data_IF_117571759294
#
_entry.id   IF_117571759294
#
_cell.length_a   1.000
_cell.length_b   1.000
_cell.length_c   1.000
_cell.angle_alpha   90.00
_cell.angle_beta   90.00
_cell.angle_gamma   90.00
#
_symmetry.space_group_name_H-M   'P 1'
#
loop_
_entity.id
_entity.type
_entity.pdbx_description
1 polymer ?
#
# COMPACT_ATOMS: atom_id res chain seq x y z
N UNK A 1 -35.52 8.16 80.60
CA UNK A 1 -37.24 8.46 80.47
C UNK A 1 -37.72 8.25 79.32
N UNK A 2 -37.52 6.91 78.92
CA UNK A 2 -38.23 6.08 78.20
C UNK A 2 -39.20 6.37 77.03
N UNK A 3 -39.41 5.48 76.02
CA UNK A 3 -39.52 4.29 75.13
C UNK A 3 -39.28 4.97 73.69
N UNK A 4 -38.34 3.50 73.13
CA UNK A 4 -38.85 2.86 72.32
C UNK A 4 -40.31 2.80 71.31
N UNK A 5 -39.30 2.60 70.10
CA UNK A 5 -39.98 1.17 68.99
C UNK A 5 -39.59 1.90 67.84
N UNK A 6 -38.83 0.76 67.22
CA UNK A 6 -38.29 0.72 65.87
C UNK A 6 -39.56 -0.50 65.31
N UNK A 7 -39.48 0.23 63.57
CA UNK A 7 -39.98 -1.15 63.02
C UNK A 7 -39.00 -1.59 61.63
N UNK A 8 -38.84 -2.36 61.71
CA UNK A 8 -38.02 -3.02 60.45
C UNK A 8 -39.02 -2.77 59.12
N UNK A 9 -38.13 -2.52 57.89
CA UNK A 9 -38.86 -2.27 56.78
C UNK A 9 -38.11 -3.49 56.01
N UNK A 10 -39.07 -4.13 55.37
CA UNK A 10 -38.36 -5.90 54.83
C UNK A 10 -38.18 -5.32 53.30
N UNK A 11 -37.05 -5.82 52.46
CA UNK A 11 -37.41 -5.85 51.14
C UNK A 11 -37.77 -5.32 50.05
N UNK A 12 -36.96 -4.86 49.15
CA UNK A 12 -36.92 -4.30 47.69
C UNK A 12 -35.58 -4.67 47.05
N UNK A 13 -35.28 -5.87 46.68
CA UNK A 13 -34.73 -5.86 45.15
C UNK A 13 -34.69 -4.94 44.31
N UNK A 14 -33.85 -4.08 44.18
CA UNK A 14 -34.08 -3.00 42.77
C UNK A 14 -32.55 -3.69 42.10
N UNK A 15 -32.43 -4.05 41.32
CA UNK A 15 -31.38 -3.86 40.39
C UNK A 15 -31.62 -2.97 39.23
N UNK A 16 -30.34 -2.30 39.16
CA UNK A 16 -30.17 -1.30 38.22
C UNK A 16 -28.77 -1.36 37.82
N UNK A 17 -29.11 -2.04 36.27
CA UNK A 17 -28.05 -2.21 34.89
C UNK A 17 -27.29 -0.96 34.74
N UNK A 18 -26.15 -0.92 35.24
CA UNK A 18 -25.04 0.11 34.74
C UNK A 18 -24.66 -0.09 33.53
N UNK A 19 -25.10 1.04 32.26
CA UNK A 19 -24.61 0.83 30.96
C UNK A 19 -23.42 0.93 30.57
N UNK A 20 -23.56 -0.41 29.92
CA UNK A 20 -21.77 -0.05 29.35
C UNK A 20 -22.17 0.60 27.72
N UNK A 21 -21.37 2.09 27.89
CA UNK A 21 -21.27 2.96 26.79
C UNK A 21 -19.86 2.23 26.25
N UNK A 22 -20.96 1.31 24.89
CA UNK A 22 -19.79 1.28 24.15
C UNK A 22 -19.49 2.06 23.35
N UNK A 23 -18.02 3.14 23.71
CA UNK A 23 -17.92 4.05 22.40
C UNK A 23 -17.58 3.14 20.74
N UNK A 24 -19.11 3.42 20.58
CA UNK A 24 -18.99 3.24 18.90
C UNK A 24 -17.44 4.57 17.92
N UNK A 25 -16.14 4.25 18.14
CA UNK A 25 -15.49 5.01 17.65
C UNK A 25 -15.45 4.58 16.11
N UNK A 26 -15.52 5.09 15.04
CA UNK A 26 -16.04 5.24 13.67
C UNK A 26 -14.72 4.54 13.27
N UNK A 27 -14.20 3.35 13.34
CA UNK A 27 -12.93 2.90 12.48
C UNK A 27 -13.14 3.27 11.12
N UNK A 28 -12.61 3.94 10.42
CA UNK A 28 -11.94 4.56 8.88
C UNK A 28 -12.12 2.82 8.44
N UNK A 29 -13.30 3.07 7.77
CA UNK A 29 -13.57 1.77 6.66
C UNK A 29 -12.01 2.18 5.29
N UNK A 30 -11.08 1.24 5.74
CA UNK A 30 -10.16 1.27 4.66
C UNK A 30 -10.24 0.48 3.44
N UNK A 31 -10.48 1.53 2.47
CA UNK A 31 -10.52 0.81 0.86
C UNK A 31 -10.11 -0.01 0.46
N UNK A 32 -11.03 -1.25 0.32
CA UNK A 32 -10.29 -2.66 0.15
C UNK A 32 -9.55 -2.52 -1.27
N UNK A 33 -8.47 -3.50 -0.67
CA UNK A 33 -7.50 -3.67 -1.82
C UNK A 33 -8.30 -4.52 -2.83
N UNK A 34 -8.69 -3.54 -4.27
CA UNK A 34 -9.39 -5.33 -5.27
C UNK A 34 -8.39 -5.73 -5.76
N UNK A 35 -8.31 -6.87 -6.38
CA UNK A 35 -7.62 -8.02 -7.03
C UNK A 35 -7.53 -6.92 -8.69
N UNK A 36 -6.04 -6.77 -9.23
CA UNK A 36 -5.91 -6.47 -10.48
C UNK A 36 -5.53 -6.99 -11.51
N UNK A 37 -5.89 -7.38 -12.54
CA UNK A 37 -5.31 -8.43 -13.30
C UNK A 37 -4.14 -7.41 -14.47
N UNK A 38 -2.83 -7.92 -14.30
CA UNK A 38 -2.03 -7.27 -14.73
C UNK A 38 -1.22 -8.66 -15.83
N UNK A 39 -0.66 -8.17 -16.64
CA UNK A 39 0.33 -8.53 -17.82
C UNK A 39 1.46 -7.73 -17.63
N UNK A 40 2.43 -8.60 -17.43
CA UNK A 40 4.06 -7.97 -17.16
C UNK A 40 5.10 -8.97 -18.38
N UNK A 41 6.13 -8.10 -18.81
CA UNK A 41 6.70 -8.23 -19.64
C UNK A 41 8.51 -8.19 -19.51
N UNK A 42 9.13 -8.76 -19.08
CA UNK A 42 10.55 -8.47 -18.71
C UNK A 42 11.03 -7.65 -19.95
N UNK A 43 11.71 -6.62 -19.56
CA UNK A 43 12.61 -5.41 -20.55
C UNK A 43 14.22 -5.87 -20.16
N UNK A 44 15.11 -6.47 -21.25
CA UNK A 44 16.59 -6.27 -20.49
C UNK A 44 17.54 -4.74 -20.24
N UNK A 45 18.11 -4.55 -19.95
CA UNK A 45 18.61 -3.27 -19.75
C UNK A 45 19.41 -2.78 -21.57
N UNK A 46 19.65 -3.58 -21.94
CA UNK A 46 20.39 -3.56 -23.26
C UNK A 46 19.68 -4.13 -24.15
N UNK A 47 18.55 -3.90 -25.19
CA UNK A 47 17.77 -4.93 -26.13
C UNK A 47 19.08 -5.69 -27.28
N UNK A 48 19.80 -4.77 -27.64
CA UNK A 48 21.26 -5.70 -27.98
C UNK A 48 22.03 -6.54 -28.13
N UNK A 49 22.15 -6.58 -27.22
CA UNK A 49 23.08 -7.15 -25.68
C UNK A 49 21.92 -7.54 -24.38
N UNK A 50 21.29 -8.47 -24.48
CA UNK A 50 20.52 -8.83 -23.36
C UNK A 50 20.99 -9.77 -21.78
N UNK A 51 22.42 -9.89 -22.07
CA UNK A 51 22.93 -10.47 -21.26
C UNK A 51 23.92 -9.27 -20.18
N UNK A 52 23.60 -7.97 -20.54
CA UNK A 52 24.35 -6.93 -20.25
C UNK A 52 23.18 -6.77 -18.86
N UNK A 53 24.18 -6.69 -17.92
CA UNK A 53 23.80 -6.54 -16.85
C UNK A 53 24.54 -5.65 -16.06
N UNK A 54 25.88 -5.16 -16.60
CA UNK A 54 26.77 -4.09 -15.55
C UNK A 54 26.49 -2.91 -16.42
N UNK A 55 26.30 -2.21 -15.80
CA UNK A 55 26.19 0.08 -15.85
C UNK A 55 27.10 0.22 -15.32
N UNK A 56 28.66 0.36 -15.00
CA UNK A 56 29.42 1.01 -14.41
C UNK A 56 29.60 -0.05 -12.81
N UNK A 57 28.79 0.55 -12.04
CA UNK A 57 29.42 0.15 -10.52
C UNK A 57 27.90 -0.41 -10.18
N UNK A 58 27.03 -0.18 -11.75
CA UNK A 58 25.49 -1.02 -11.10
C UNK A 58 25.38 -1.91 -11.12
N UNK A 59 24.82 -2.52 -10.81
CA UNK A 59 24.04 -4.06 -11.34
C UNK A 59 22.41 -4.06 -11.63
N UNK A 60 22.28 -4.38 -12.57
CA UNK A 60 21.03 -4.41 -13.43
C UNK A 60 20.29 -5.77 -12.83
N UNK A 61 19.39 -5.45 -13.00
CA UNK A 61 18.82 -6.56 -11.78
C UNK A 61 17.12 -7.40 -12.62
N UNK A 62 17.39 -6.62 -13.18
CA UNK A 62 15.66 -6.87 -13.97
C UNK A 62 14.54 -5.07 -14.51
N UNK A 63 13.72 -5.23 -15.29
CA UNK A 63 12.45 -4.04 -15.27
C UNK A 63 11.46 -5.24 -16.01
N UNK A 64 10.20 -4.83 -15.32
CA UNK A 64 9.22 -5.82 -15.88
C UNK A 64 8.26 -4.28 -16.46
N UNK A 65 7.24 -4.67 -17.32
CA UNK A 65 7.05 -3.28 -18.11
C UNK A 65 5.32 -4.22 -17.61
N UNK A 66 4.74 -3.29 -16.66
CA UNK A 66 3.16 -3.77 -16.48
C UNK A 66 2.27 -3.04 -17.39
N UNK A 67 1.20 -3.67 -18.10
CA UNK A 67 0.05 -3.53 -18.46
C UNK A 67 -1.36 -3.78 -18.10
N UNK A 68 -1.93 -3.20 -17.98
CA UNK A 68 -3.71 -3.69 -16.99
C UNK A 68 -4.90 -2.86 -18.22
N UNK A 69 -6.12 -3.64 -18.40
CA UNK A 69 -6.84 -3.70 -19.22
C UNK A 69 -7.73 -2.48 -18.31
N UNK A 70 -7.28 -2.66 -16.47
CA UNK A 70 -8.48 -1.93 -15.72
C UNK A 70 -8.69 -0.25 -16.02
N UNK A 71 -9.45 -0.03 -15.56
CA UNK A 71 -9.64 1.72 -16.12
C UNK A 71 -8.79 2.49 -14.69
N UNK A 72 -8.65 1.57 -13.71
CA UNK A 72 -7.87 2.64 -12.90
C UNK A 72 -5.97 2.26 -12.58
N UNK A 73 -5.71 1.50 -13.73
CA UNK A 73 -4.32 1.48 -14.20
C UNK A 73 -4.25 2.78 -15.03
N UNK A 74 -2.97 3.01 -14.52
CA UNK A 74 -2.72 4.26 -15.30
C UNK A 74 -0.97 4.74 -15.13
N UNK A 75 -0.73 5.70 -15.43
CA UNK A 75 1.24 5.49 -15.35
C UNK A 75 1.46 5.19 -13.72
N UNK A 76 2.44 4.89 -13.63
CA UNK A 76 3.10 4.62 -12.31
C UNK A 76 3.74 5.76 -12.12
N UNK A 77 3.70 5.76 -10.61
CA UNK A 77 4.46 7.41 -9.85
C UNK A 77 4.85 7.08 -8.79
N UNK A 78 6.12 7.25 -8.51
CA UNK A 78 7.21 6.74 -7.25
C UNK A 78 7.06 5.29 -6.82
N UNK A 79 7.69 4.92 -6.67
CA UNK A 79 8.19 3.43 -6.11
C UNK A 79 8.61 3.03 -5.09
N UNK A 80 8.07 1.95 -4.53
CA UNK A 80 9.02 1.53 -2.87
C UNK A 80 9.23 0.40 -3.19
N UNK A 81 10.21 -0.34 -2.70
CA UNK A 81 9.93 -1.79 -2.88
C UNK A 81 10.47 -2.13 -1.45
N UNK A 82 9.77 -3.72 -0.81
CA UNK A 82 10.10 -4.15 0.60
C UNK A 82 11.78 -3.91 0.69
N UNK A 83 12.06 -4.24 1.97
CA UNK A 83 13.79 -4.37 2.33
C UNK A 83 14.47 -5.87 1.77
N UNK A 84 13.54 -6.73 1.94
CA UNK A 84 12.96 -8.29 1.41
C UNK A 84 13.51 -7.87 0.40
N UNK A 85 13.04 -7.15 -0.55
CA UNK A 85 12.76 -7.07 -2.13
C UNK A 85 11.56 -8.02 -2.60
N UNK A 86 10.37 -8.20 -2.06
CA UNK A 86 9.78 -9.44 -3.00
C UNK A 86 8.38 -8.31 -3.03
N UNK A 87 8.22 -7.36 -2.31
CA UNK A 87 6.71 -6.68 -2.95
C UNK A 87 7.15 -5.48 -2.47
N UNK A 88 6.44 -4.97 -3.89
CA UNK A 88 6.46 -3.28 -3.97
C UNK A 88 5.15 -2.27 -3.87
N UNK A 89 5.32 -1.26 -3.93
CA UNK A 89 4.06 -0.42 -3.60
C UNK A 89 4.77 0.84 -4.36
N UNK A 90 3.48 1.44 -5.35
CA UNK A 90 3.45 2.63 -5.97
C UNK A 90 1.93 3.09 -5.84
N UNK A 91 2.50 4.76 -6.81
CA UNK A 91 0.83 5.27 -6.82
C UNK A 91 0.48 5.25 -8.45
N UNK A 92 -0.55 5.39 -8.25
CA UNK A 92 -0.79 5.69 -10.22
C UNK A 92 -1.01 6.99 -10.35
N UNK A 93 -1.35 7.91 -11.59
CA UNK A 93 -1.02 8.84 -11.85
C UNK A 93 -2.80 8.96 -11.65
N UNK A 94 -4.09 9.00 -11.64
CA UNK A 94 -5.11 8.27 -11.27
C UNK A 94 -5.26 8.81 -9.63
N UNK A 95 -4.17 8.49 -8.68
CA UNK A 95 -4.49 8.61 -7.63
C UNK A 95 -4.63 7.16 -6.72
N UNK A 96 -4.48 6.30 -7.10
CA UNK A 96 -4.77 4.39 -6.89
C UNK A 96 -3.48 4.66 -5.92
N UNK A 97 -3.24 3.95 -5.22
CA UNK A 97 -2.09 2.76 -4.67
C UNK A 97 -1.84 1.43 -5.32
N UNK A 98 -1.33 0.94 -5.85
CA UNK A 98 -1.08 0.09 -6.87
C UNK A 98 0.05 -1.01 -5.64
N UNK A 99 -0.35 -2.47 -5.26
CA UNK A 99 0.78 -2.99 -4.94
C UNK A 99 0.53 -4.58 -5.52
N UNK A 100 2.06 -5.27 -5.60
CA UNK A 100 2.30 -6.28 -5.83
C UNK A 100 3.27 -7.21 -5.27
N UNK A 101 3.66 -8.20 -5.35
CA UNK A 101 4.83 -9.32 -5.11
C UNK A 101 5.74 -9.30 -6.46
N UNK A 102 7.06 -9.37 -6.35
CA UNK A 102 7.70 -9.66 -7.37
C UNK A 102 8.16 -11.21 -7.10
N UNK A 103 8.86 -11.14 -8.27
CA UNK A 103 9.48 -12.67 -8.93
C UNK A 103 10.35 -12.57 -9.48
N UNK A 104 11.48 -13.60 -8.95
CA UNK A 104 12.52 -13.52 -9.25
C UNK A 104 13.25 -14.69 -9.68
N UNK A 105 13.97 -14.84 -10.03
CA UNK A 105 14.55 -15.93 -10.78
C UNK A 105 15.98 -16.66 -9.63
N UNK A 106 16.59 -17.69 -9.84
CA UNK A 106 17.39 -18.32 -9.01
C UNK A 106 19.20 -17.16 -8.44
N UNK A 107 18.99 -16.13 -9.86
CA UNK A 107 19.84 -15.73 -9.63
C UNK A 107 19.80 -14.35 -9.10
N UNK A 108 18.51 -13.79 -8.36
CA UNK A 108 17.78 -12.55 -8.06
C UNK A 108 17.67 -11.72 -9.06
N UNK A 109 17.11 -12.12 -10.28
CA UNK A 109 16.70 -11.21 -11.16
C UNK A 109 15.25 -11.36 -11.33
N UNK A 110 14.92 -9.99 -11.11
CA UNK A 110 13.52 -9.70 -11.37
C UNK A 110 12.61 -10.13 -12.97
N UNK A 111 11.94 -10.97 -12.49
CA UNK A 111 11.37 -11.54 -13.97
C UNK A 111 10.05 -11.79 -14.12
N UNK A 112 9.17 -10.86 -13.09
CA UNK A 112 7.63 -10.69 -13.21
C UNK A 112 7.07 -10.10 -11.52
N UNK A 113 5.79 -9.94 -11.95
CA UNK A 113 4.62 -9.94 -10.65
C UNK A 113 3.72 -10.54 -10.87
N UNK A 114 3.10 -10.33 -9.52
CA UNK A 114 1.95 -11.51 -8.45
C UNK A 114 1.11 -10.50 -7.88
N UNK A 115 0.23 -11.06 -7.65
CA UNK A 115 -0.94 -11.02 -6.47
C UNK A 115 -0.99 -9.50 -6.15
N UNK A 116 -1.25 -8.80 -7.16
CA UNK A 116 -1.48 -7.43 -7.70
C UNK A 116 -2.95 -6.86 -7.18
N UNK A 117 -2.80 -6.10 -6.60
CA UNK A 117 -3.88 -5.69 -5.89
C UNK A 117 -4.16 -3.44 -5.70
N UNK A 118 -5.05 -3.06 -5.75
CA UNK A 118 -5.51 -1.79 -6.17
C UNK A 118 -6.73 -1.07 -5.41
N UNK A 119 -6.34 -0.13 -4.80
CA UNK A 119 -6.85 1.09 -4.04
C UNK A 119 -6.88 2.10 -4.18
N UNK A 120 -7.98 3.43 -4.06
CA UNK A 120 -7.83 4.38 -3.58
C UNK A 120 -6.47 4.72 -2.90
N UNK A 121 -6.01 5.88 -2.94
CA UNK A 121 -5.05 6.77 -1.98
C UNK A 121 -5.79 7.28 -1.00
N UNK A 122 -5.41 7.00 0.44
CA UNK A 122 -6.20 7.04 1.38
C UNK A 122 -5.30 8.38 1.92
N UNK A 123 -6.21 9.06 2.24
CA UNK A 123 -5.51 10.41 3.52
C UNK A 123 -4.91 10.13 4.54
N UNK A 124 -4.27 11.25 5.48
CA UNK A 124 -3.92 10.92 6.96
C UNK A 124 -5.05 10.45 7.76
N UNK A 125 -6.10 10.69 7.39
CA UNK A 125 -7.25 10.00 7.87
C UNK A 125 -8.00 9.20 7.60
N UNK A 126 -7.16 8.47 6.77
CA UNK A 126 -7.81 6.76 6.46
C UNK A 126 -9.07 7.04 5.23
N UNK A 127 -9.13 8.77 4.93
CA UNK A 127 -10.37 8.70 3.75
C UNK A 127 -9.86 8.76 2.65
N UNK A 128 -10.75 8.35 1.65
CA UNK A 128 -9.67 8.06 0.21
C UNK A 128 -10.11 9.08 -0.16
N UNK A 129 -8.61 9.83 -0.73
CA UNK A 129 -8.36 11.10 -1.38
C UNK A 129 -9.29 11.43 -2.74
N UNK A 130 -10.15 11.91 -2.18
CA UNK A 130 -11.30 12.88 -2.87
C UNK A 130 -10.54 13.78 -3.95
N UNK A 131 -10.20 13.57 -5.59
CA UNK A 131 -9.48 14.38 -6.48
C UNK A 131 -8.24 15.10 -5.90
N UNK A 132 -7.35 15.55 -7.38
CA UNK A 132 -6.39 16.20 -7.66
C UNK A 132 -6.50 17.54 -7.93
N UNK A 133 -5.95 18.40 -6.24
CA UNK A 133 -5.78 19.65 -7.06
C UNK A 133 -4.58 19.89 -7.08
N UNK A 134 -4.47 20.29 -8.32
CA UNK A 134 -3.25 20.94 -9.67
C UNK A 134 -1.94 20.71 -9.15
N UNK A 135 -1.47 20.32 -10.42
CA UNK A 135 -0.09 19.87 -10.48
C UNK A 135 1.27 21.01 -9.94
N UNK A 136 1.38 20.65 -9.26
CA UNK A 136 3.04 20.95 -8.54
C UNK A 136 4.05 19.81 -8.59
N UNK A 137 5.14 20.03 -9.42
CA UNK A 137 6.08 19.42 -9.57
C UNK A 137 6.97 19.52 -8.22
N UNK A 138 7.35 18.87 -7.38
CA UNK A 138 8.22 18.81 -6.44
C UNK A 138 9.49 17.89 -6.68
N UNK A 139 10.35 18.63 -6.56
CA UNK A 139 11.82 17.78 -7.20
C UNK A 139 11.74 16.41 -5.67
N UNK A 140 11.97 15.30 -6.79
CA UNK A 140 12.54 14.34 -5.77
C UNK A 140 13.96 14.31 -5.04
N UNK A 141 14.11 14.70 -3.72
CA UNK A 141 15.26 14.66 -3.08
C UNK A 141 15.96 13.28 -3.43
N UNK A 142 16.96 13.28 -3.79
CA UNK A 142 18.37 12.15 -3.82
C UNK A 142 18.78 11.68 -2.56
N UNK A 143 18.71 10.49 -1.86
CA UNK A 143 19.30 10.14 -0.88
C UNK A 143 19.81 8.38 -1.41
N UNK A 144 21.84 8.53 -1.30
CA UNK A 144 22.19 7.61 -1.91
C UNK A 144 21.97 6.37 -0.63
N UNK A 145 21.84 4.84 -1.20
CA UNK A 145 22.41 3.94 -0.87
C UNK A 145 21.65 2.78 -1.61
N UNK A 146 20.39 3.01 -2.88
CA UNK A 146 20.03 2.25 -3.86
C UNK A 146 19.28 2.85 -4.72
N UNK A 147 19.59 3.11 -5.92
CA UNK A 147 18.83 3.88 -7.03
C UNK A 147 17.96 3.12 -7.92
N UNK A 148 16.32 3.34 -7.21
CA UNK A 148 15.09 2.82 -7.99
C UNK A 148 14.74 3.98 -9.12
N UNK A 149 14.23 3.27 -9.71
CA UNK A 149 13.85 4.30 -11.30
C UNK A 149 11.89 3.72 -11.43
N UNK A 150 11.23 4.70 -11.60
CA UNK A 150 10.34 4.44 -12.70
C UNK A 150 9.73 4.58 -13.64
N UNK A 151 9.58 4.28 -14.80
CA UNK A 151 9.35 4.55 -16.01
C UNK A 151 7.97 4.22 -15.76
N UNK A 152 7.03 5.32 -17.38
CA UNK A 152 5.72 5.44 -16.78
C UNK A 152 4.96 3.76 -16.66
N UNK A 153 5.06 3.26 -16.91
CA UNK A 153 4.42 1.36 -15.91
C UNK A 153 5.64 0.63 -15.88
N UNK A 154 6.78 0.88 -15.45
CA UNK A 154 7.86 -0.51 -15.34
C UNK A 154 8.11 -0.03 -14.04
N UNK A 155 8.68 -1.29 -13.38
CA UNK A 155 9.41 -1.27 -12.06
C UNK A 155 10.45 -1.75 -12.60
N UNK A 156 11.67 -0.98 -11.93
CA UNK A 156 13.04 -1.03 -12.36
C UNK A 156 14.01 -1.36 -11.41
N UNK A 157 14.87 -2.10 -11.15
CA UNK A 157 15.33 -2.97 -10.16
C UNK A 157 17.22 -2.60 -10.25
N UNK A 158 17.59 -1.72 -9.82
CA UNK A 158 19.48 -1.59 -9.25
C UNK A 158 19.23 -1.71 -7.78
N UNK A 159 21.58 -2.46 -7.45
CA UNK A 159 21.58 -2.56 -6.39
C UNK A 159 23.12 -1.96 -6.53
#
# INVERSE_FOLDING_TARGET
MTISVSPQIPGRTILLAGILVLALTPHPIAAADDPLEVSYHPIPLDETAPGTTQVGDLTYRGDVHLTSPGRRFGGLSGLIVTQDACRFKTVTDLGFKLEGALIHNSQRHLTGVRDMTISPLNGVDGRPLTRKKTRTQSPSTFCPTAAWSSALNGVIVYW
#
